data_IF_784066067813
#
_entry.id   IF_784066067813
#
_cell.length_a   1.000
_cell.length_b   1.000
_cell.length_c   1.000
_cell.angle_alpha   90.00
_cell.angle_beta   90.00
_cell.angle_gamma   90.00
#
_symmetry.space_group_name_H-M   'P 1'
#
loop_
_entity.id
_entity.type
_entity.pdbx_description
1 polymer ?
#
# COMPACT_ATOMS: atom_id res chain seq x y z
N UNK A 1 13.23 -8.74 11.14
CA UNK A 1 12.27 -7.25 11.07
C UNK A 1 12.46 -7.36 9.59
N UNK A 2 11.46 -7.53 8.69
CA UNK A 2 11.60 -6.46 7.54
C UNK A 2 11.11 -5.45 7.52
N UNK A 3 12.44 -4.62 7.10
CA UNK A 3 12.37 -3.05 7.19
C UNK A 3 11.99 -2.80 6.01
N UNK A 4 10.53 -2.40 6.29
CA UNK A 4 10.04 -1.42 4.75
C UNK A 4 10.66 0.11 4.44
N UNK A 5 10.75 0.17 2.96
CA UNK A 5 11.41 0.93 2.64
C UNK A 5 10.47 2.25 1.90
N UNK A 6 10.86 3.59 1.56
CA UNK A 6 9.68 4.43 0.87
C UNK A 6 9.33 4.00 -0.10
N UNK A 7 10.64 3.13 -1.18
CA UNK A 7 10.39 2.44 -2.20
C UNK A 7 9.17 1.44 -2.47
N UNK A 8 8.81 0.62 -1.55
CA UNK A 8 8.24 -0.52 -1.11
C UNK A 8 6.67 0.32 -0.97
N UNK A 9 6.64 1.17 -0.20
CA UNK A 9 5.20 1.90 -0.17
C UNK A 9 4.98 2.27 -1.35
N UNK A 10 5.75 3.07 -2.29
CA UNK A 10 5.66 3.69 -3.43
C UNK A 10 5.29 3.16 -4.95
N UNK A 11 5.96 1.52 -4.21
CA UNK A 11 5.48 0.60 -5.24
C UNK A 11 3.90 -0.09 -5.00
N UNK A 12 3.78 -0.18 -3.83
CA UNK A 12 2.15 0.05 -3.01
C UNK A 12 1.20 0.88 -3.77
N UNK A 13 1.68 1.85 -3.48
CA UNK A 13 0.79 3.24 -4.25
C UNK A 13 0.36 2.72 -5.32
N UNK A 14 1.47 2.58 -6.78
CA UNK A 14 1.27 2.50 -8.33
C UNK A 14 -0.01 1.16 -8.33
N UNK A 15 0.94 0.47 -7.74
CA UNK A 15 -0.10 -0.87 -7.53
C UNK A 15 -1.76 -0.67 -7.31
N UNK A 16 -2.12 -0.19 -6.20
CA UNK A 16 -3.12 0.50 -6.16
C UNK A 16 -3.92 1.06 -7.30
N UNK A 17 -3.29 2.10 -7.61
CA UNK A 17 -3.84 3.09 -8.69
C UNK A 17 -4.03 2.61 -10.05
N UNK A 18 -3.17 1.55 -10.41
CA UNK A 18 -3.54 0.11 -11.30
C UNK A 18 -4.38 -0.32 -11.94
N UNK A 19 -4.46 -1.05 -10.26
CA UNK A 19 -5.60 -1.73 -10.05
C UNK A 19 -7.08 -1.53 -9.93
N UNK A 20 -7.21 -0.19 -9.32
CA UNK A 20 -8.30 0.52 -9.54
C UNK A 20 -8.91 0.70 -11.30
N UNK A 21 -7.73 1.54 -11.57
CA UNK A 21 -8.05 2.01 -13.57
C UNK A 21 -8.59 0.39 -14.04
N UNK A 22 -8.01 -1.10 -13.49
CA UNK A 22 -8.33 -2.36 -14.18
C UNK A 22 -9.85 -2.67 -13.54
N UNK A 23 -10.26 -2.39 -12.52
CA UNK A 23 -11.07 -2.37 -11.67
C UNK A 23 -12.69 -1.72 -13.04
N UNK A 24 -12.50 -0.52 -12.55
CA UNK A 24 -13.60 0.71 -13.66
C UNK A 24 -13.90 -0.36 -14.95
N UNK A 25 -12.51 -0.33 -15.48
CA UNK A 25 -12.35 -0.97 -17.12
C UNK A 25 -13.20 -2.25 -17.47
N UNK A 26 -13.20 -2.98 -16.67
CA UNK A 26 -13.31 -4.75 -15.88
C UNK A 26 -14.66 -4.23 -15.90
N UNK A 27 -15.73 -3.53 -14.93
CA UNK A 27 -16.99 -3.06 -14.56
C UNK A 27 -17.43 -2.33 -16.02
N UNK A 28 -17.19 -1.41 -16.45
CA UNK A 28 -17.89 -1.34 -17.99
C UNK A 28 -17.53 -1.87 -18.87
N UNK A 29 -16.54 -2.95 -19.51
CA UNK A 29 -16.41 -4.48 -20.09
C UNK A 29 -18.07 -5.19 -19.64
N UNK A 30 -18.31 -5.55 -18.36
CA UNK A 30 -19.25 -6.56 -17.95
C UNK A 30 -20.74 -5.12 -18.17
N UNK A 31 -20.62 -4.34 -17.77
CA UNK A 31 -22.03 -3.69 -18.40
C UNK A 31 -21.85 -3.84 -19.84
N UNK A 32 -21.27 -3.90 -20.81
CA UNK A 32 -21.54 -3.66 -22.25
C UNK A 32 -22.07 -4.87 -22.70
N UNK A 33 -21.16 -6.46 -22.03
CA UNK A 33 -21.63 -7.43 -22.31
C UNK A 33 -22.78 -7.71 -21.87
N UNK A 34 -23.06 -7.52 -20.51
CA UNK A 34 -24.29 -7.58 -20.52
C UNK A 34 -25.63 -6.66 -21.12
N UNK A 35 -25.30 -5.38 -21.80
CA UNK A 35 -26.20 -4.52 -22.78
C UNK A 35 -26.33 -5.80 -24.19
N UNK A 36 -25.09 -6.75 -24.18
CA UNK A 36 -25.18 -7.78 -25.67
C UNK A 36 -25.68 -8.72 -25.16
N UNK A 37 -26.56 -8.97 -24.25
CA UNK A 37 -27.01 -10.48 -24.09
C UNK A 37 -25.98 -11.59 -23.82
N UNK A 38 -24.85 -11.11 -23.59
CA UNK A 38 -23.75 -11.62 -23.75
C UNK A 38 -23.79 -12.22 -21.61
N UNK A 39 -23.08 -13.84 -21.62
CA UNK A 39 -22.56 -14.22 -20.41
C UNK A 39 -21.68 -13.32 -20.00
N UNK A 40 -21.55 -12.87 -18.58
CA UNK A 40 -20.75 -12.08 -18.18
C UNK A 40 -20.39 -12.96 -16.56
N UNK A 41 -20.62 -13.96 -16.41
CA UNK A 41 -20.78 -15.44 -15.17
C UNK A 41 -19.14 -15.03 -14.89
N UNK A 42 -18.09 -15.39 -15.51
CA UNK A 42 -17.08 -15.79 -15.73
C UNK A 42 -16.12 -14.41 -14.93
N UNK A 43 -16.34 -13.05 -15.86
CA UNK A 43 -16.05 -11.80 -15.79
C UNK A 43 -16.30 -11.26 -14.37
N UNK A 44 -17.79 -11.89 -14.18
CA UNK A 44 -17.86 -11.46 -12.62
C UNK A 44 -17.14 -12.32 -11.34
N UNK A 45 -16.95 -12.94 -11.34
CA UNK A 45 -16.02 -14.13 -10.78
C UNK A 45 -14.36 -13.41 -10.83
N UNK A 46 -13.98 -13.12 -12.25
CA UNK A 46 -12.79 -12.80 -12.22
C UNK A 46 -12.82 -10.76 -11.40
N UNK A 47 -13.65 -9.85 -11.60
CA UNK A 47 -13.95 -8.93 -11.31
C UNK A 47 -13.74 -8.95 -9.39
N UNK A 48 -14.68 -9.96 -9.20
CA UNK A 48 -15.02 -10.47 -7.16
C UNK A 48 -13.04 -10.97 -6.99
N UNK A 49 -12.66 -11.23 -7.58
CA UNK A 49 -11.29 -11.96 -7.58
C UNK A 49 -10.49 -10.49 -6.92
N UNK A 50 -10.39 -9.58 -8.69
CA UNK A 50 -9.68 -8.34 -8.56
C UNK A 50 -9.62 -7.64 -7.21
N UNK A 51 -11.81 -7.27 -6.61
CA UNK A 51 -11.71 -6.79 -5.44
C UNK A 51 -11.02 -7.07 -5.00
N UNK A 52 -10.97 -8.20 -4.51
CA UNK A 52 -10.25 -9.12 -3.06
C UNK A 52 -8.82 -8.33 -2.79
N UNK A 53 -8.20 -9.34 -4.33
CA UNK A 53 -6.80 -8.95 -4.28
C UNK A 53 -6.28 -7.11 -4.36
N UNK A 54 -7.00 -6.18 -4.51
CA UNK A 54 -7.09 -4.88 -4.33
C UNK A 54 -7.02 -4.57 -2.91
N UNK A 55 -8.31 -5.29 -1.93
CA UNK A 55 -8.56 -4.98 -0.85
C UNK A 55 -7.15 -5.16 -0.26
N UNK A 56 -6.45 -6.27 -0.26
CA UNK A 56 -5.35 -7.32 0.19
C UNK A 56 -3.89 -6.01 0.06
N UNK A 57 -4.14 -5.17 -0.95
CA UNK A 57 -2.94 -4.41 -1.36
C UNK A 57 -3.11 -3.58 -0.67
N UNK A 58 -4.65 -2.64 -0.08
CA UNK A 58 -4.24 -1.52 0.52
C UNK A 58 -4.06 -1.70 1.99
N UNK A 59 -4.48 -3.06 2.28
CA UNK A 59 -3.87 -3.63 3.82
C UNK A 59 -2.42 -3.33 3.63
N UNK A 60 -1.41 -3.65 2.83
CA UNK A 60 -0.49 -3.81 2.87
C UNK A 60 0.16 -2.71 2.86
N UNK A 61 -0.52 -1.60 2.22
CA UNK A 61 0.05 -0.20 1.83
C UNK A 61 0.29 0.24 2.89
N UNK A 62 -1.16 -0.15 4.08
CA UNK A 62 -1.45 0.71 5.35
C UNK A 62 -0.34 0.19 6.32
N UNK A 63 0.05 -0.82 5.88
CA UNK A 63 1.34 -1.78 7.37
C UNK A 63 2.36 -1.53 6.51
N UNK A 64 2.75 -1.04 5.48
CA UNK A 64 4.12 -0.31 5.32
C UNK A 64 3.96 1.13 5.52
N UNK A 65 3.25 1.83 5.71
CA UNK A 65 3.02 3.17 6.23
C UNK A 65 3.75 3.29 7.99
N UNK A 66 2.34 2.25 8.37
CA UNK A 66 2.77 1.81 10.04
C UNK A 66 4.45 1.89 10.22
N UNK A 67 4.80 1.31 9.67
CA UNK A 67 6.57 0.32 10.03
C UNK A 67 7.17 1.90 9.47
N UNK A 68 6.96 2.27 8.68
CA UNK A 68 7.87 3.85 8.29
C UNK A 68 7.86 4.95 9.29
N UNK A 69 6.87 4.94 9.52
CA UNK A 69 5.95 6.02 10.85
C UNK A 69 6.98 5.52 11.97
N UNK A 70 6.77 4.15 12.62
CA UNK A 70 7.22 3.81 13.75
C UNK A 70 9.57 3.87 13.34
N UNK A 71 9.79 3.17 12.30
CA UNK A 71 10.92 3.06 12.24
C UNK A 71 11.60 4.91 12.58
N UNK A 72 10.91 6.26 11.79
CA UNK A 72 11.17 7.15 11.82
C UNK A 72 11.16 8.10 13.37
N UNK A 73 9.89 7.44 14.35
CA UNK A 73 9.75 8.10 15.54
C UNK A 73 10.91 7.47 16.28
N UNK A 74 11.43 6.25 16.22
CA UNK A 74 12.67 5.62 16.74
C UNK A 74 14.06 5.85 16.47
N UNK A 75 13.92 6.43 15.43
CA UNK A 75 15.61 7.41 14.93
C UNK A 75 16.07 8.93 15.63
N UNK A 76 14.75 9.64 15.75
CA UNK A 76 14.25 10.60 16.40
C UNK A 76 14.39 10.86 18.02
N UNK A 77 14.02 9.34 18.63
CA UNK A 77 14.71 9.43 20.19
C UNK A 77 16.34 9.46 20.45
N UNK A 78 16.90 9.00 19.08
CA UNK A 78 18.32 8.19 19.52
C UNK A 78 19.35 9.72 19.52
N UNK A 79 18.99 10.94 18.82
CA UNK A 79 19.23 11.91 18.88
C UNK A 79 19.45 12.94 19.95
N UNK A 80 18.66 13.15 20.82
CA UNK A 80 18.25 13.92 22.00
C UNK A 80 19.64 13.30 23.09
N UNK A 81 20.68 12.82 22.86
CA UNK A 81 21.36 12.46 24.05
C UNK A 81 22.53 13.39 24.54
N UNK A 82 22.55 14.45 25.30
CA UNK A 82 23.10 16.08 25.89
C UNK A 82 24.61 15.75 26.36
N UNK A 83 25.37 15.23 24.99
CA UNK A 83 26.82 14.65 25.31
C UNK A 83 27.37 16.09 26.36
N UNK A 84 27.37 15.37 27.80
CA UNK A 84 27.83 16.55 29.00
C UNK A 84 29.17 16.61 28.56
N UNK A 85 29.74 17.74 28.34
CA UNK A 85 31.05 17.59 28.04
C UNK A 85 31.78 17.78 29.85
N UNK A 86 32.31 16.79 30.36
CA UNK A 86 32.86 16.87 31.67
C UNK A 86 33.97 17.51 31.64
N UNK A 87 33.77 18.81 31.46
CA UNK A 87 35.30 20.22 31.87
C UNK A 87 35.38 19.63 33.23
N UNK A 88 36.31 18.96 33.62
CA UNK A 88 36.89 18.79 34.86
C UNK A 88 38.71 18.99 33.92
N UNK A 89 39.04 20.41 34.78
CA UNK A 89 40.47 20.44 34.78
C UNK A 89 40.71 21.03 36.26
N UNK A 90 41.13 21.01 37.55
CA UNK A 90 42.91 21.71 37.34
C UNK A 90 43.68 20.45 37.26
#
# INVERSE_FOLDING_TARGET
MTHYTQADLEMADRHIAEGECHIVQQEALITRLRMHALSTEEAEKLLALFNSTQTGHRAHRVAIAAALEADALSADSDEVAPRFRDDRAP
#
